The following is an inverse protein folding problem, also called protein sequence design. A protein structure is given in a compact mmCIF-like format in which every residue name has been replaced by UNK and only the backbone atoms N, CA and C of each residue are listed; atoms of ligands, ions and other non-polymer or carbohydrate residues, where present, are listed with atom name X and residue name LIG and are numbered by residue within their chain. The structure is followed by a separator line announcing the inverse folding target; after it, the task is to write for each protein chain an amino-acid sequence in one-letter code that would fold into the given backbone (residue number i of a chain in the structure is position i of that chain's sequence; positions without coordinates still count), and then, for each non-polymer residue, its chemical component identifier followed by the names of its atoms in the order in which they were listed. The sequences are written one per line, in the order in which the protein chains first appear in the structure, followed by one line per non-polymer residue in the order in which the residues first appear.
data_IF_394009045212
#
_entry.id   IF_394009045212
#
_cell.length_a   1.000
_cell.length_b   1.000
_cell.length_c   1.000
_cell.angle_alpha   90.00
_cell.angle_beta   90.00
_cell.angle_gamma   90.00
#
_symmetry.space_group_name_H-M   'P 1'
#
loop_
_entity.id
_entity.type
_entity.pdbx_description
1 polymer ?
#
# COMPACT_ATOMS: atom_id res chain seq x y z
N UNK A 1 17.75 46.15 -36.23
CA UNK A 1 17.56 44.59 -36.64
C UNK A 1 17.89 43.80 -35.64
N UNK A 2 17.20 43.63 -34.66
CA UNK A 2 18.20 42.55 -33.59
C UNK A 2 17.95 41.22 -33.72
N UNK A 3 18.52 40.06 -33.83
CA UNK A 3 17.97 38.85 -34.07
C UNK A 3 17.71 37.95 -32.94
N UNK A 4 16.48 37.66 -32.57
CA UNK A 4 16.47 36.94 -31.24
C UNK A 4 16.45 35.43 -31.61
N UNK A 5 17.70 34.60 -30.81
CA UNK A 5 18.50 33.46 -31.25
C UNK A 5 17.66 33.00 -29.64
N UNK A 6 16.73 31.50 -30.70
CA UNK A 6 15.76 30.98 -29.68
C UNK A 6 16.71 29.48 -28.93
N UNK A 7 16.89 29.38 -27.96
CA UNK A 7 17.35 28.70 -27.51
C UNK A 7 16.40 27.73 -26.97
N UNK A 8 16.20 26.18 -27.52
CA UNK A 8 15.16 25.02 -27.43
C UNK A 8 15.99 24.49 -26.27
N UNK A 9 15.74 24.57 -25.29
CA UNK A 9 16.29 23.28 -24.02
C UNK A 9 15.19 22.04 -24.27
N UNK A 10 16.55 20.73 -24.68
CA UNK A 10 16.17 19.63 -25.01
C UNK A 10 16.22 19.03 -23.55
N UNK A 11 14.98 19.09 -23.11
CA UNK A 11 14.60 18.09 -21.68
C UNK A 11 14.83 16.47 -22.08
N UNK A 12 15.91 16.18 -22.02
CA UNK A 12 16.17 14.78 -21.87
C UNK A 12 15.95 14.04 -20.67
N UNK A 13 13.96 13.88 -20.63
CA UNK A 13 13.78 12.98 -19.76
C UNK A 13 13.88 11.65 -20.00
N UNK A 14 15.59 11.57 -18.55
CA UNK A 14 15.59 10.43 -18.80
C UNK A 14 14.11 9.27 -18.06
N UNK A 15 14.14 8.62 -18.71
CA UNK A 15 13.17 7.64 -18.80
C UNK A 15 14.12 6.21 -18.24
N UNK A 16 13.82 6.22 -16.97
CA UNK A 16 14.76 5.08 -16.03
C UNK A 16 13.96 3.63 -17.19
N UNK A 17 14.48 2.48 -17.67
CA UNK A 17 14.02 1.45 -18.57
C UNK A 17 12.99 1.09 -17.35
N UNK A 18 11.45 0.92 -17.59
CA UNK A 18 10.84 0.35 -16.32
C UNK A 18 10.85 -1.36 -17.06
N UNK A 19 11.96 -1.71 -16.28
CA UNK A 19 11.80 -3.00 -16.43
C UNK A 19 11.59 -3.87 -15.16
N UNK A 20 10.40 -4.77 -15.83
CA UNK A 20 9.55 -5.73 -14.63
C UNK A 20 11.07 -6.16 -14.53
N UNK A 21 10.98 -7.42 -13.29
CA UNK A 21 12.09 -8.19 -12.61
C UNK A 21 10.78 -9.60 -12.77
N UNK A 22 12.25 -10.06 -13.28
CA UNK A 22 11.63 -11.81 -14.17
C UNK A 22 11.30 -12.37 -12.68
N UNK A 23 10.38 -13.16 -13.12
CA UNK A 23 10.02 -13.82 -11.50
C UNK A 23 9.55 -15.33 -12.03
N UNK A 24 9.89 -16.55 -11.17
CA UNK A 24 8.72 -17.85 -11.45
C UNK A 24 8.02 -18.05 -10.36
N UNK A 25 6.76 -17.88 -10.59
CA UNK A 25 5.73 -17.95 -9.35
C UNK A 25 5.37 -19.26 -9.38
N UNK A 26 5.47 -20.09 -8.32
CA UNK A 26 4.69 -21.48 -7.96
C UNK A 26 3.82 -21.00 -7.54
N UNK A 27 2.56 -21.01 -8.45
CA UNK A 27 0.91 -21.41 -8.02
C UNK A 27 0.72 -22.58 -7.49
N UNK A 28 0.23 -22.29 -5.99
CA UNK A 28 -0.77 -23.30 -5.54
C UNK A 28 -2.43 -23.42 -5.40
N UNK A 29 -2.84 -22.04 -5.39
CA UNK A 29 -4.19 -21.78 -5.94
C UNK A 29 -4.39 -20.73 -6.35
N UNK A 30 -5.63 -20.43 -6.92
CA UNK A 30 -6.19 -19.34 -7.50
C UNK A 30 -7.56 -19.07 -7.13
N UNK A 31 -7.95 -18.09 -7.20
CA UNK A 31 -9.58 -17.29 -7.15
C UNK A 31 -9.92 -16.23 -7.84
N UNK A 32 -10.86 -15.73 -8.17
CA UNK A 32 -11.40 -14.56 -8.86
C UNK A 32 -11.41 -13.41 -7.89
N UNK A 33 -11.91 -13.75 -6.28
CA UNK A 33 -12.02 -12.87 -5.33
C UNK A 33 -11.18 -12.84 -4.53
N UNK A 34 -10.75 -11.90 -3.46
CA UNK A 34 -9.76 -11.54 -2.42
C UNK A 34 -10.82 -12.69 -1.38
N UNK A 35 -11.72 -12.56 -1.16
CA UNK A 35 -12.50 -13.48 0.32
C UNK A 35 -11.79 -15.48 -0.31
N UNK A 36 -12.39 -15.40 -1.79
CA UNK A 36 -11.85 -16.75 -2.22
C UNK A 36 -11.00 -17.31 -1.97
N UNK A 37 -9.73 -16.27 -2.79
CA UNK A 37 -8.12 -16.39 -2.44
C UNK A 37 -7.71 -17.12 -0.39
N UNK A 38 -8.33 -16.40 0.14
CA UNK A 38 -8.07 -15.64 1.63
C UNK A 38 -8.25 -17.09 2.30
N UNK A 39 -9.63 -17.80 1.98
CA UNK A 39 -10.12 -18.82 2.14
C UNK A 39 -9.21 -20.02 2.34
N UNK A 40 -8.86 -20.34 0.64
CA UNK A 40 -7.94 -20.98 0.14
C UNK A 40 -6.72 -21.19 0.83
N UNK A 41 -5.76 -19.56 0.96
CA UNK A 41 -4.88 -19.26 1.40
C UNK A 41 -4.85 -19.71 2.80
N UNK A 42 -5.66 -19.30 3.73
CA UNK A 42 -5.31 -19.80 5.11
C UNK A 42 -5.35 -21.27 5.58
N UNK A 43 -6.09 -22.04 4.78
CA UNK A 43 -5.65 -23.75 5.11
C UNK A 43 -4.60 -23.34 4.33
N UNK A 44 -3.47 -23.37 3.76
CA UNK A 44 -2.35 -23.54 3.19
C UNK A 44 -1.18 -22.61 3.87
N UNK A 45 -1.67 -21.62 4.29
CA UNK A 45 -0.54 -21.04 5.55
C UNK A 45 0.52 -21.99 5.55
N UNK A 46 0.18 -22.95 7.14
CA UNK A 46 0.59 -23.35 7.61
C UNK A 46 1.84 -24.22 6.98
N UNK A 47 1.53 -24.42 5.94
CA UNK A 47 2.99 -25.36 4.99
C UNK A 47 3.74 -24.48 4.46
N UNK A 48 3.20 -23.21 4.27
CA UNK A 48 3.75 -22.16 3.56
C UNK A 48 4.00 -20.63 4.44
N UNK A 49 4.75 -20.54 5.43
CA UNK A 49 4.22 -19.39 6.61
C UNK A 49 4.81 -17.88 5.44
N UNK A 50 5.53 -17.92 3.96
CA UNK A 50 6.19 -16.52 3.52
C UNK A 50 5.12 -16.61 2.27
N UNK A 51 4.32 -17.58 2.02
CA UNK A 51 3.12 -17.52 1.10
C UNK A 51 2.90 -16.25 0.43
N UNK A 52 2.98 -15.85 -0.68
CA UNK A 52 2.34 -14.77 -1.09
C UNK A 52 0.95 -14.49 -1.69
N UNK A 53 -0.37 -14.26 -1.28
CA UNK A 53 -1.28 -14.22 -2.54
C UNK A 53 -1.08 -12.70 -3.37
N UNK A 54 -1.01 -13.00 -4.48
CA UNK A 54 -0.85 -11.78 -5.51
C UNK A 54 -1.97 -11.60 -6.91
N UNK A 55 -2.02 -10.41 -7.48
CA UNK A 55 -2.91 -10.19 -8.44
C UNK A 55 -1.95 -10.90 -9.91
N UNK A 56 -2.65 -11.64 -10.53
CA UNK A 56 -1.92 -12.20 -11.49
C UNK A 56 -1.79 -10.77 -12.74
N UNK A 57 -2.35 -9.77 -12.42
CA UNK A 57 -2.30 -8.43 -13.57
C UNK A 57 -1.15 -7.65 -13.03
N UNK A 58 -0.31 -8.03 -11.90
CA UNK A 58 0.91 -7.47 -11.34
C UNK A 58 2.07 -7.97 -12.58
N UNK A 59 1.76 -9.26 -13.36
CA UNK A 59 2.55 -9.84 -14.23
C UNK A 59 2.08 -9.09 -15.42
N UNK A 60 1.41 -8.08 -15.78
CA UNK A 60 0.61 -8.23 -16.77
C UNK A 60 -0.86 -8.75 -17.52
N UNK A 61 -1.04 -9.71 -16.96
CA UNK A 61 -2.54 -10.21 -17.16
C UNK A 61 -3.18 -9.61 -17.48
N UNK A 62 -4.05 -9.73 -18.51
CA UNK A 62 -5.09 -8.96 -18.86
C UNK A 62 -6.40 -9.41 -18.10
N UNK A 63 -6.71 -10.80 -17.49
CA UNK A 63 -7.43 -10.99 -16.77
C UNK A 63 -6.79 -11.15 -15.10
N UNK A 64 -6.81 -10.01 -14.46
CA UNK A 64 -6.64 -10.31 -13.09
C UNK A 64 -7.56 -11.25 -11.81
N UNK A 65 -6.33 -12.14 -11.99
CA UNK A 65 -6.97 -12.95 -10.66
C UNK A 65 -6.14 -12.78 -9.29
N UNK A 66 -6.88 -13.95 -8.13
CA UNK A 66 -5.72 -13.64 -7.00
C UNK A 66 -5.12 -15.56 -7.21
N UNK A 67 -3.88 -15.36 -7.09
CA UNK A 67 -3.15 -16.24 -6.90
C UNK A 67 -2.68 -16.34 -5.69
N UNK A 68 -2.33 -17.90 -4.90
CA UNK A 68 -1.41 -18.34 -3.78
C UNK A 68 -0.32 -18.22 -4.08
N UNK A 69 0.58 -17.71 -3.54
CA UNK A 69 1.97 -18.01 -4.38
C UNK A 69 3.51 -18.62 -2.82
N UNK A 70 3.47 -20.02 -2.72
CA UNK A 70 3.86 -20.61 -1.85
C UNK A 70 5.97 -20.07 -1.78
N UNK A 71 5.92 -19.92 -3.27
CA UNK A 71 7.37 -19.88 -3.40
C UNK A 71 7.13 -18.91 -4.79
N UNK A 72 8.50 -17.65 -4.56
CA UNK A 72 8.50 -17.12 -5.85
C UNK A 72 10.14 -17.09 -6.01
N UNK A 73 10.31 -18.08 -6.88
CA UNK A 73 11.92 -18.35 -7.70
C UNK A 73 12.42 -17.31 -8.98
N UNK A 74 13.85 -17.16 -8.64
CA UNK A 74 14.63 -16.36 -9.76
C UNK A 74 14.95 -16.84 -10.73
N UNK A 75 14.85 -18.28 -10.81
CA UNK A 75 15.19 -19.09 -12.05
C UNK A 75 14.18 -20.41 -12.49
N UNK A 76 14.24 -20.56 -13.42
CA UNK A 76 13.17 -22.15 -14.22
C UNK A 76 13.05 -23.28 -12.90
N UNK A 77 14.49 -23.56 -13.23
CA UNK A 77 14.97 -24.73 -12.23
C UNK A 77 14.65 -24.68 -10.77
N UNK A 78 14.52 -23.16 -10.15
CA UNK A 78 14.68 -23.53 -8.57
C UNK A 78 13.08 -23.52 -8.44
N UNK A 79 12.10 -22.95 -9.59
CA UNK A 79 10.67 -22.64 -9.73
C UNK A 79 10.50 -24.18 -9.80
N UNK A 80 11.33 -24.73 -10.80
CA UNK A 80 10.49 -26.60 -10.69
C UNK A 80 10.88 -27.49 -9.50
N UNK A 81 11.85 -27.14 -8.99
CA UNK A 81 12.32 -28.09 -7.22
C UNK A 81 11.29 -27.55 -6.89
N UNK A 82 10.77 -26.21 -6.44
CA UNK A 82 9.82 -25.82 -5.55
C UNK A 82 8.84 -27.01 -5.95
N UNK A 83 8.10 -26.61 -6.86
CA UNK A 83 7.33 -27.09 -7.22
C UNK A 83 7.12 -28.76 -7.15
N UNK A 84 7.86 -29.38 -7.03
CA UNK A 84 7.80 -30.62 -6.71
C UNK A 84 7.27 -30.47 -4.95
N UNK A 85 7.88 -30.11 -4.24
CA UNK A 85 7.36 -30.14 -2.66
C UNK A 85 6.01 -28.83 -2.45
N UNK A 86 5.54 -28.27 -3.52
CA UNK A 86 4.59 -28.08 -3.69
C UNK A 86 3.06 -28.73 -3.52
N UNK A 87 3.67 -29.45 -4.52
CA UNK A 87 2.25 -30.70 -4.63
C UNK A 87 1.74 -31.45 -3.69
N UNK A 88 2.89 -31.66 -2.83
CA UNK A 88 2.64 -32.66 -2.06
C UNK A 88 1.44 -31.98 -0.99
N UNK A 89 1.22 -30.72 -1.44
CA UNK A 89 -0.03 -30.02 -0.11
C UNK A 89 -1.20 -28.98 -1.35
N UNK A 90 -0.97 -28.87 -2.70
CA UNK A 90 -1.50 -27.98 -3.87
C UNK A 90 -1.41 -28.67 -5.12
N UNK A 91 -2.13 -30.19 -4.95
CA UNK A 91 -1.65 -31.44 -6.48
C UNK A 91 -1.81 -30.46 -7.70
N UNK A 92 -2.95 -29.26 -7.89
CA UNK A 92 -2.89 -29.13 -9.73
C UNK A 92 -2.02 -27.64 -9.38
N UNK A 93 -0.76 -27.34 -8.41
CA UNK A 93 0.21 -26.62 -8.38
C UNK A 93 0.91 -26.84 -9.72
N UNK A 94 1.29 -25.40 -10.15
CA UNK A 94 1.87 -25.07 -11.76
C UNK A 94 2.63 -23.83 -11.40
N UNK A 95 3.89 -23.72 -12.61
CA UNK A 95 4.98 -22.69 -12.28
C UNK A 95 4.41 -22.02 -13.51
N UNK A 96 4.36 -19.78 -13.25
CA UNK A 96 4.19 -19.22 -14.17
C UNK A 96 5.07 -18.19 -13.93
N UNK A 97 5.84 -18.21 -15.33
CA UNK A 97 6.61 -16.81 -15.71
C UNK A 97 5.96 -15.60 -15.41
N UNK A 98 6.55 -14.55 -14.72
CA UNK A 98 5.63 -13.28 -14.44
C UNK A 98 7.47 -12.24 -14.59
N UNK A 99 7.01 -11.26 -15.54
CA UNK A 99 7.89 -10.29 -15.85
C UNK A 99 6.93 -9.26 -14.56
N UNK A 100 7.72 -8.85 -13.46
CA UNK A 100 6.69 -8.24 -12.34
C UNK A 100 6.95 -6.69 -12.64
N UNK A 101 5.86 -6.19 -12.85
CA UNK A 101 6.07 -4.66 -12.81
C UNK A 101 5.90 -4.29 -11.74
N UNK A 102 6.85 -2.81 -12.29
CA UNK A 102 7.51 -2.14 -10.96
C UNK A 102 6.89 -1.45 -10.41
N UNK A 103 6.95 -1.24 -8.92
CA UNK A 103 5.85 -0.82 -8.33
C UNK A 103 4.66 -1.25 -7.79
N UNK A 104 4.33 -2.18 -8.18
CA UNK A 104 2.86 -3.65 -7.75
C UNK A 104 3.40 -4.09 -6.54
N UNK A 105 2.27 -4.74 -6.05
CA UNK A 105 3.20 -5.86 -4.12
C UNK A 105 3.50 -6.77 -4.91
N UNK A 106 3.38 -7.42 -5.90
CA UNK A 106 4.50 -8.72 -6.10
C UNK A 106 5.85 -7.82 -6.26
N UNK A 107 5.91 -7.31 -7.11
CA UNK A 107 7.39 -6.66 -7.20
C UNK A 107 7.99 -5.93 -5.80
N UNK A 108 7.33 -5.44 -4.79
CA UNK A 108 7.54 -5.01 -3.47
C UNK A 108 7.64 -6.45 -2.34
N UNK A 109 7.32 -7.48 -3.29
CA UNK A 109 7.15 -8.21 -1.87
C UNK A 109 6.19 -8.67 -0.74
N UNK A 110 5.21 -7.74 -0.92
CA UNK A 110 4.05 -7.96 -0.67
C UNK A 110 2.38 -8.40 -0.91
N UNK A 111 1.92 -9.08 -0.07
CA UNK A 111 0.89 -10.14 -0.04
C UNK A 111 -0.39 -8.78 -0.71
N UNK A 112 -0.83 -9.19 -1.60
CA UNK A 112 -2.52 -8.73 -2.58
C UNK A 112 -3.58 -8.59 -1.06
N UNK A 113 -3.22 -9.70 -0.52
CA UNK A 113 -4.36 -9.99 0.63
C UNK A 113 -4.22 -10.60 1.74
N UNK A 114 -4.65 -10.47 2.69
CA UNK A 114 -3.90 -10.99 3.75
C UNK A 114 -4.56 -11.89 4.28
N UNK A 115 -3.99 -12.81 4.68
CA UNK A 115 -4.99 -14.20 5.32
C UNK A 115 -5.70 -14.22 6.34
N UNK A 116 -5.68 -12.77 7.12
CA UNK A 116 -6.56 -12.52 8.33
C UNK A 116 -8.53 -12.37 7.68
N UNK A 117 -8.10 -11.57 5.92
CA UNK A 117 -9.52 -11.57 5.48
C UNK A 117 -10.33 -12.86 5.20
N UNK A 118 -9.54 -13.76 5.07
CA UNK A 118 -10.53 -15.04 5.63
C UNK A 118 -11.45 -15.37 6.48
N UNK A 119 -11.28 -14.72 7.98
CA UNK A 119 -11.69 -14.76 9.43
C UNK A 119 -12.80 -13.48 8.92
N UNK A 120 -13.19 -12.84 7.99
CA UNK A 120 -14.09 -11.76 7.89
C UNK A 120 -15.45 -12.41 7.82
N UNK A 121 -16.29 -12.15 8.76
CA UNK A 121 -17.96 -12.64 8.85
C UNK A 121 -18.31 -12.62 7.70
N UNK A 122 -19.34 -13.88 7.03
CA UNK A 122 -19.98 -13.90 5.83
C UNK A 122 -21.15 -13.12 5.94
N UNK A 123 -21.48 -12.47 7.08
CA UNK A 123 -22.48 -11.60 7.40
C UNK A 123 -22.42 -9.89 7.19
N UNK A 124 -20.53 -9.73 7.45
CA UNK A 124 -20.45 -8.66 7.21
C UNK A 124 -20.66 -7.38 6.42
N UNK A 125 -21.66 -6.35 6.31
CA UNK A 125 -22.24 -5.73 5.64
C UNK A 125 -21.96 -4.73 5.06
N UNK A 126 -20.71 -4.49 6.26
CA UNK A 126 -20.09 -2.92 5.44
C UNK A 126 -18.72 -3.42 4.81
N UNK A 127 -18.51 -4.62 4.21
CA UNK A 127 -17.12 -5.07 3.93
C UNK A 127 -17.39 -5.07 1.82
N UNK A 128 -16.72 -3.89 1.26
CA UNK A 128 -16.52 -4.36 -0.20
C UNK A 128 -15.08 -4.49 -0.69
N UNK A 129 -14.57 -5.41 -1.65
CA UNK A 129 -13.34 -5.96 -1.85
C UNK A 129 -12.97 -4.85 -1.90
N UNK A 130 -12.65 -3.91 -2.41
CA UNK A 130 -11.70 -3.06 -1.84
C UNK A 130 -10.77 -3.08 -0.84
N UNK A 131 -11.62 -3.28 0.65
CA UNK A 131 -11.35 -3.24 1.70
C UNK A 131 -10.36 -4.74 2.39
N UNK A 132 -10.67 -5.27 1.30
CA UNK A 132 -9.79 -6.48 1.44
C UNK A 132 -8.64 -6.83 0.50
N UNK A 133 -8.48 -5.95 -0.17
CA UNK A 133 -6.97 -5.39 -1.00
C UNK A 133 -5.77 -4.54 -0.62
N UNK A 134 -5.11 -4.61 -0.39
CA UNK A 134 -4.01 -3.70 -0.29
C UNK A 134 -3.38 -3.18 -1.86
N UNK A 135 -3.08 -1.78 -1.37
CA UNK A 135 -2.35 -1.52 -2.43
C UNK A 135 -1.21 -0.62 -2.21
N UNK A 136 -0.69 -0.03 -3.32
CA UNK A 136 0.89 0.07 -3.62
C UNK A 136 0.49 1.03 -4.37
N UNK A 137 1.51 2.58 -4.51
CA UNK A 137 1.54 3.58 -4.71
C UNK A 137 3.09 3.86 -5.44
N UNK A 138 3.55 3.89 -6.51
CA UNK A 138 4.99 4.74 -6.56
C UNK A 138 5.00 5.92 -6.09
N UNK A 139 6.48 6.41 -5.51
CA UNK A 139 6.94 7.92 -5.49
C UNK A 139 7.95 8.25 -6.64
N UNK A 140 7.89 9.23 -6.56
CA UNK A 140 8.89 9.94 -7.59
C UNK A 140 10.28 9.32 -7.23
N UNK A 141 10.64 9.30 -6.03
CA UNK A 141 11.99 8.95 -5.85
C UNK A 141 11.94 7.62 -6.15
N UNK A 142 10.78 6.88 -6.36
CA UNK A 142 11.44 5.46 -6.59
C UNK A 142 11.16 4.36 -5.46
N UNK A 143 10.39 4.91 -4.00
CA UNK A 143 10.02 3.94 -3.24
C UNK A 143 8.43 3.97 -3.51
N UNK A 144 7.80 3.46 -3.05
CA UNK A 144 6.16 3.02 -2.91
C UNK A 144 5.81 3.47 -1.40
N UNK A 145 4.44 4.09 -2.05
CA UNK A 145 3.51 3.92 -0.22
C UNK A 145 2.67 2.89 -0.89
N UNK A 146 2.90 1.70 0.71
CA UNK A 146 1.89 0.29 0.61
C UNK A 146 0.88 0.67 1.65
N UNK A 147 -0.81 0.86 1.29
CA UNK A 147 -1.72 0.44 2.04
C UNK A 147 -1.83 -0.88 2.30
N UNK A 148 -1.37 -1.47 3.59
CA UNK A 148 -1.66 -2.90 4.19
C UNK A 148 -3.40 -3.09 4.39
N UNK A 149 -3.81 -3.63 4.14
CA UNK A 149 -4.98 -4.21 4.36
C UNK A 149 -5.08 -5.55 5.34
N UNK A 150 -5.99 -5.56 6.15
CA UNK A 150 -6.16 -6.69 7.05
C UNK A 150 -7.61 -6.57 7.96
N UNK A 151 -7.58 -7.55 8.56
CA UNK A 151 -8.83 -7.86 9.66
C UNK A 151 -8.33 -8.64 10.65
N UNK A 152 -8.77 -7.23 12.14
CA UNK A 152 -8.53 -8.14 13.46
C UNK A 152 -9.52 -8.35 13.97
N UNK A 153 -10.36 -9.11 14.33
CA UNK A 153 -12.03 -9.35 15.16
C UNK A 153 -11.60 -8.14 16.19
N UNK A 154 -13.07 -7.42 16.13
CA UNK A 154 -13.21 -6.53 17.32
C UNK A 154 -14.78 -6.68 17.60
N UNK A 155 -15.20 -6.50 18.59
CA UNK A 155 -16.41 -6.74 18.87
C UNK A 155 -16.84 -5.00 19.04
N UNK A 156 -18.16 -4.97 18.54
CA UNK A 156 -18.73 -3.74 18.44
C UNK A 156 -18.20 -2.10 17.70
N UNK A 157 -16.68 -2.70 16.82
CA UNK A 157 -15.89 -1.52 16.07
C UNK A 157 -16.39 -0.54 15.14
N UNK A 158 -16.54 0.22 14.74
CA UNK A 158 -17.04 0.77 13.63
C UNK A 158 -16.17 0.24 12.28
N UNK A 159 -15.11 0.51 12.76
CA UNK A 159 -14.61 -0.59 11.37
C UNK A 159 -14.74 -2.10 11.05
N UNK A 160 -15.46 -2.37 12.26
CA UNK A 160 -16.21 -3.85 11.81
C UNK A 160 -14.82 -4.98 11.46
N UNK A 161 -13.94 -4.63 12.33
CA UNK A 161 -11.93 -5.15 12.14
C UNK A 161 -11.52 -5.06 11.43
N UNK A 162 -11.91 -3.95 10.01
CA UNK A 162 -10.83 -3.41 9.37
C UNK A 162 -9.94 -2.86 10.08
N UNK A 163 -8.52 -3.12 9.58
CA UNK A 163 -6.92 -2.59 9.63
C UNK A 163 -6.88 -2.03 8.51
N UNK A 164 -5.97 -0.76 8.94
CA UNK A 164 -4.96 -0.66 7.77
C UNK A 164 -4.00 0.10 8.50
N UNK A 165 -2.90 -0.25 7.24
CA UNK A 165 -1.54 0.51 7.65
C UNK A 165 -0.87 1.10 6.55
N UNK A 166 -0.39 2.32 7.17
CA UNK A 166 0.73 2.74 6.14
C UNK A 166 2.25 2.06 6.19
N UNK A 167 2.55 1.57 4.91
CA UNK A 167 3.94 1.42 4.76
C UNK A 167 4.99 2.38 3.94
N UNK A 168 6.17 2.38 4.21
CA UNK A 168 7.12 2.80 2.61
C UNK A 168 7.97 1.54 2.72
N UNK A 169 7.84 0.88 0.75
CA UNK A 169 8.68 0.27 0.70
C UNK A 169 9.69 0.56 -0.02
N UNK A 170 10.84 0.51 -0.37
CA UNK A 170 11.92 0.24 -1.06
C UNK A 170 12.56 -0.41 -2.13
N UNK A 171 12.95 0.13 -3.33
CA UNK A 171 13.46 -0.99 -4.30
C UNK A 171 14.43 -1.95 -3.65
N UNK A 172 15.21 -1.92 -2.81
CA UNK A 172 16.07 -2.51 -2.21
C UNK A 172 15.46 -3.79 -1.46
N UNK A 173 13.75 -3.65 -1.34
CA UNK A 173 13.35 -4.40 -0.61
C UNK A 173 12.94 -4.57 1.29
N UNK A 174 13.80 -2.95 1.11
CA UNK A 174 13.22 -2.86 2.58
C UNK A 174 11.99 -2.39 2.45
N UNK A 175 11.17 -2.56 4.26
CA UNK A 175 9.69 -1.97 4.18
C UNK A 175 10.17 -1.13 5.88
N UNK A 176 9.44 -0.32 5.85
CA UNK A 176 9.11 0.35 6.92
C UNK A 176 7.57 0.68 7.45
N UNK A 177 7.20 0.20 8.38
CA UNK A 177 5.44 1.06 8.53
C UNK A 177 5.68 2.27 9.37
N UNK A 178 4.96 2.82 8.56
CA UNK A 178 4.90 4.47 8.96
C UNK A 178 3.49 4.62 9.91
N UNK A 179 2.79 3.87 9.75
CA UNK A 179 1.42 3.95 10.82
C UNK A 179 0.62 2.52 10.72
N UNK A 180 1.14 1.92 11.93
CA UNK A 180 0.07 1.01 11.90
C UNK A 180 -1.39 0.73 12.10
N UNK A 181 -1.91 1.77 12.46
CA UNK A 181 -3.22 2.25 12.66
C UNK A 181 -3.75 3.70 11.66
N UNK A 182 -4.08 3.28 10.46
CA UNK A 182 -4.33 4.35 9.95
C UNK A 182 -5.50 4.20 8.92
N UNK A 183 -6.81 3.82 9.54
CA UNK A 183 -7.83 3.68 8.86
C UNK A 183 -8.48 5.13 8.05
N UNK A 184 -8.99 4.34 6.91
CA UNK A 184 -9.08 5.54 5.76
C UNK A 184 -8.03 6.97 5.48
N UNK A 185 -6.85 6.08 5.25
CA UNK A 185 -5.74 6.95 4.65
C UNK A 185 -5.96 7.43 3.57
N UNK A 186 -5.78 9.10 4.07
CA UNK A 186 -6.10 10.00 3.11
C UNK A 186 -4.98 10.09 2.03
N UNK A 187 -5.14 11.14 0.86
CA UNK A 187 -4.12 11.72 -0.10
C UNK A 187 -2.99 11.93 0.59
N UNK A 188 -2.27 11.24 0.00
CA UNK A 188 -0.28 11.54 0.50
C UNK A 188 0.11 12.44 -0.22
N UNK A 189 0.55 13.54 0.23
CA UNK A 189 1.58 14.84 -0.07
C UNK A 189 3.23 14.35 0.09
N UNK A 190 3.82 14.59 -1.05
CA UNK A 190 5.17 13.89 -0.81
C UNK A 190 6.06 15.09 -1.39
N UNK A 191 6.97 15.57 -0.65
CA UNK A 191 8.08 16.50 -0.98
C UNK A 191 9.62 15.76 -0.64
N UNK A 192 10.76 16.37 -1.50
CA UNK A 192 12.29 15.90 -0.83
C UNK A 192 12.14 14.88 -0.55
N UNK A 193 11.87 13.57 -0.37
CA UNK A 193 11.77 12.54 -0.02
C UNK A 193 10.95 12.40 1.17
N UNK A 194 10.46 13.44 1.75
CA UNK A 194 9.27 13.44 3.18
C UNK A 194 7.97 13.09 2.19
N UNK A 195 7.02 12.99 3.53
CA UNK A 195 5.55 12.34 3.04
C UNK A 195 4.81 12.36 4.18
N UNK A 196 3.59 13.16 3.93
CA UNK A 196 2.47 13.32 4.68
C UNK A 196 1.16 12.89 4.54
N UNK A 197 0.04 12.14 5.54
CA UNK A 197 -0.72 11.91 4.84
C UNK A 197 -2.06 11.70 6.05
N UNK A 198 -3.18 11.87 6.17
CA UNK A 198 -3.86 11.73 7.36
C UNK A 198 -4.77 10.38 7.51
N UNK A 199 -5.03 9.77 8.59
CA UNK A 199 -6.11 9.04 9.27
C UNK A 199 -7.13 9.11 10.00
N UNK A 200 -7.57 8.42 9.67
CA UNK A 200 -8.81 8.37 10.48
C UNK A 200 -8.34 8.61 12.14
N UNK A 201 -8.85 9.44 12.85
CA UNK A 201 -8.70 8.91 14.53
C UNK A 201 -9.71 8.94 15.36
N UNK A 202 -10.71 10.03 15.36
CA UNK A 202 -11.93 10.32 15.97
C UNK A 202 -13.42 10.22 15.64
N UNK A 203 -14.18 9.92 15.68
CA UNK A 203 -15.71 10.19 15.63
C UNK A 203 -16.56 11.60 16.54
N UNK A 204 -17.01 12.35 15.30
CA UNK A 204 -17.55 13.38 15.85
C UNK A 204 -19.19 13.93 15.42
N UNK A 205 -19.87 13.40 15.82
CA UNK A 205 -21.35 13.09 15.03
C UNK A 205 -21.47 12.27 14.52
N UNK A 206 -21.61 12.82 13.22
CA UNK A 206 -21.48 11.66 11.72
C UNK A 206 -20.44 12.30 10.89
N UNK A 207 -19.39 12.53 11.67
CA UNK A 207 -17.95 12.90 11.13
C UNK A 207 -16.99 11.86 11.78
N UNK A 208 -15.88 11.61 11.17
CA UNK A 208 -14.47 10.77 11.25
C UNK A 208 -13.65 12.45 11.37
N UNK A 209 -12.89 12.37 12.40
CA UNK A 209 -12.16 13.33 12.30
C UNK A 209 -11.05 12.80 12.36
N UNK A 210 -9.55 13.43 11.62
CA UNK A 210 -8.43 12.82 10.83
C UNK A 210 -6.89 13.80 11.64
N UNK A 211 -5.82 13.11 11.83
CA UNK A 211 -4.84 13.44 12.32
C UNK A 211 -4.01 13.78 11.27
N UNK A 212 -3.32 14.52 10.28
CA UNK A 212 -2.23 14.86 9.67
C UNK A 212 -0.96 14.23 9.95
N UNK A 213 -0.26 13.05 10.26
CA UNK A 213 0.91 12.14 10.51
C UNK A 213 1.66 12.94 9.08
N UNK A 214 3.63 13.51 9.58
CA UNK A 214 4.64 13.80 8.55
C UNK A 214 5.66 12.83 8.84
N UNK A 215 6.23 12.19 8.21
CA UNK A 215 7.03 11.35 8.25
C UNK A 215 8.43 12.17 6.91
N UNK A 216 9.77 11.45 7.66
CA UNK A 216 11.06 12.29 7.00
C UNK A 216 11.60 11.10 5.83
N UNK A 217 12.92 11.14 5.48
CA UNK A 217 13.29 10.72 4.65
C UNK A 217 13.71 8.66 4.75
N UNK A 218 14.09 8.95 5.82
CA UNK A 218 14.20 7.60 6.72
C UNK A 218 13.07 6.88 7.07
N UNK A 219 11.53 7.59 7.19
CA UNK A 219 10.22 7.51 7.74
C UNK A 219 10.24 7.28 9.39
N UNK A 220 11.20 8.65 9.49
CA UNK A 220 11.44 8.96 10.84
C UNK A 220 10.06 9.78 11.01
N UNK A 221 8.74 9.72 12.19
CA UNK A 221 7.88 10.47 12.22
C UNK A 221 8.20 11.90 13.45
N UNK A 222 8.25 12.60 12.02
CA UNK A 222 8.40 14.76 12.44
C UNK A 222 7.56 15.58 13.03
N UNK A 223 6.17 15.34 12.88
CA UNK A 223 4.50 15.28 13.22
C UNK A 223 3.57 14.56 12.67
N UNK A 224 2.85 14.83 14.14
CA UNK A 224 1.55 14.16 14.18
C UNK A 224 0.71 15.67 14.51
N UNK A 225 0.04 16.43 13.31
CA UNK A 225 -1.18 17.25 13.39
C UNK A 225 -2.56 16.90 14.07
N UNK A 226 -2.92 16.95 15.15
CA UNK A 226 -4.73 16.73 15.66
C UNK A 226 -5.58 17.61 14.59
N UNK A 227 -6.77 16.65 14.16
CA UNK A 227 -7.83 16.96 13.95
C UNK A 227 -7.25 17.84 12.17
N UNK A 228 -6.68 17.23 11.60
CA UNK A 228 -6.43 18.21 10.64
C UNK A 228 -6.28 17.37 9.25
N UNK A 229 -6.66 17.32 7.87
CA UNK A 229 -6.84 16.47 6.74
C UNK A 229 -6.50 17.48 5.43
N UNK A 230 -6.13 16.43 4.65
CA UNK A 230 -5.69 16.99 3.53
C UNK A 230 -4.45 17.61 3.44
N UNK A 231 -3.29 17.09 4.06
CA UNK A 231 -1.94 17.88 3.92
C UNK A 231 -1.40 18.27 2.84
N UNK A 232 -0.94 19.18 2.49
CA UNK A 232 0.17 19.87 1.71
C UNK A 232 1.28 20.66 1.70
N UNK A 233 2.32 20.14 1.29
CA UNK A 233 3.78 21.07 1.68
C UNK A 233 3.26 22.42 0.84
N UNK A 234 3.80 23.60 2.30
CA UNK A 234 4.00 24.45 2.15
C UNK A 234 5.16 25.24 1.91
N UNK A 235 5.94 25.01 1.11
CA UNK A 235 7.36 25.17 1.13
C UNK A 235 8.27 24.14 1.90
N UNK A 236 9.84 24.06 2.16
CA UNK A 236 10.44 23.13 2.92
C UNK A 236 10.14 22.53 3.97
N UNK A 237 9.75 23.14 5.08
CA UNK A 237 9.14 23.40 6.62
C UNK A 237 8.39 23.80 6.90
N UNK A 238 7.04 23.36 6.02
CA UNK A 238 5.78 23.76 6.77
C UNK A 238 4.61 23.00 5.86
N UNK A 239 4.05 22.65 6.69
CA UNK A 239 2.70 21.82 6.11
C UNK A 239 1.50 22.44 6.10
N UNK A 240 0.17 23.02 5.11
CA UNK A 240 -0.64 23.10 5.27
C UNK A 240 -1.73 22.61 5.40
N UNK A 241 -2.62 22.08 6.16
CA UNK A 241 -3.52 21.31 6.37
C UNK A 241 -5.47 21.85 6.46
N UNK A 242 -6.31 21.27 6.24
CA UNK A 242 -7.65 21.81 6.47
C UNK A 242 -7.60 21.01 8.20
N UNK A 243 -7.87 22.38 9.30
CA UNK A 243 -8.65 22.10 10.51
C UNK A 243 -9.34 21.34 10.74
N UNK A 244 -10.16 20.25 11.54
CA UNK A 244 -11.71 19.57 11.73
C UNK A 244 -11.91 20.37 12.98
N UNK A 245 -12.98 21.03 12.96
CA UNK A 245 -13.88 21.14 14.41
C UNK A 245 -15.50 20.77 14.16
N UNK A 246 -16.18 19.96 14.82
CA UNK A 246 -17.97 20.06 14.93
C UNK A 246 -18.65 20.90 15.88
N UNK A 247 -19.47 21.75 15.04
CA UNK A 247 -20.01 22.65 16.00
C UNK A 247 -21.19 22.22 16.77
N UNK A 248 -21.66 23.10 17.62
CA UNK A 248 -22.90 22.43 18.58
C UNK A 248 -24.50 21.98 17.67
N UNK A 249 -24.51 21.90 16.87
CA UNK A 249 -25.51 21.54 15.41
C UNK A 249 -24.73 20.33 14.60
N UNK A 250 -23.40 19.88 14.67
CA UNK A 250 -23.08 18.52 14.61
C UNK A 250 -22.33 18.63 13.30
N UNK A 251 -22.08 19.87 12.74
CA UNK A 251 -21.51 20.11 11.25
C UNK A 251 -20.21 20.38 11.72
N UNK A 252 -19.37 19.63 10.24
CA UNK A 252 -18.00 19.64 9.91
C UNK A 252 -17.80 21.00 9.70
N UNK A 253 -16.88 22.04 9.94
CA UNK A 253 -16.33 23.04 9.94
C UNK A 253 -14.64 22.60 9.73
N UNK A 254 -14.13 23.28 8.40
CA UNK A 254 -13.16 23.58 8.10
C UNK A 254 -12.14 24.33 8.28
N UNK A 255 -11.18 25.17 8.37
CA UNK A 255 -10.13 25.83 8.21
C UNK A 255 -8.54 25.42 7.88
N UNK A 256 -8.28 26.09 6.77
CA UNK A 256 -6.83 26.06 6.38
C UNK A 256 -5.80 26.61 7.75
N UNK A 257 -4.94 25.93 7.94
CA UNK A 257 -3.78 26.06 8.50
C UNK A 257 -2.64 25.20 8.49
N UNK A 258 -1.73 26.44 8.66
CA UNK A 258 0.11 26.32 8.03
C UNK A 258 0.70 26.11 9.49
N UNK A 259 1.47 24.78 9.71
CA UNK A 259 2.24 24.32 10.61
C UNK A 259 3.66 24.27 10.03
N UNK A 260 4.55 25.12 11.00
CA UNK A 260 6.11 24.97 10.65
C UNK A 260 6.14 23.65 11.53
N UNK A 261 7.45 23.08 10.69
CA UNK A 261 7.64 21.43 11.09
C UNK A 261 9.22 21.75 11.59
N UNK A 262 9.32 20.91 12.99
CA UNK A 262 10.82 21.08 12.78
C UNK A 262 12.10 20.85 11.86
N UNK A 263 13.09 21.60 11.90
CA UNK A 263 14.07 21.35 10.98
C UNK A 263 14.37 20.18 11.09
N UNK A 264 14.70 19.58 9.88
CA UNK A 264 15.58 18.15 9.82
C UNK A 264 16.64 17.93 9.94
N UNK A 265 17.10 17.75 11.28
CA UNK A 265 18.94 17.73 11.60
C UNK A 265 19.22 16.67 9.80
N UNK A 266 20.15 17.12 9.06
CA UNK A 266 20.81 16.48 7.90
C UNK A 266 22.00 15.59 8.60
N UNK A 267 22.02 14.62 8.37
CA UNK A 267 23.04 13.83 8.02
C UNK A 267 23.80 14.22 6.51
#
# INVERSE_FOLDING_TARGET
MIKAALVAAMIVGSTLPAWGERLWLVVGASDRTATGIARKAKSLVPTAPNALVVRTGDCGDKRSIFAWVPEIAASPGAARAALSRVRATAKDAYVKRCDARPGTLLALRVTAVDPSVANVPETAVNWEEKDRISTARPLPDGRSIVIVRSFAPAADGPLEGRRESVMLAEPSGKRLVLEENCPSPGPMATQQGRIAFHCARQEAGNHLLHDVVVFGRSGEKLAEIRRCRDPKWAGSQAIECREESVDAEGALKLRTKRIALPPTNSP
#
